data_IF_510186567383
#
_entry.id   IF_510186567383
#
_cell.length_a   1.000
_cell.length_b   1.000
_cell.length_c   1.000
_cell.angle_alpha   90.00
_cell.angle_beta   90.00
_cell.angle_gamma   90.00
#
_symmetry.space_group_name_H-M   'P 1'
#
loop_
_entity.id
_entity.type
_entity.pdbx_description
1 polymer ?
#
# COMPACT_ATOMS: atom_id res chain seq x y z
N UNK A 1 -20.29 -19.62 6.88
CA UNK A 1 -20.55 -18.49 7.33
C UNK A 1 -18.86 -17.72 7.14
N UNK A 2 -17.94 -17.81 6.03
CA UNK A 2 -16.70 -17.74 5.93
C UNK A 2 -16.64 -15.80 6.58
N UNK A 3 -15.66 -15.48 7.11
CA UNK A 3 -15.68 -13.78 7.62
C UNK A 3 -15.12 -13.35 6.56
N UNK A 4 -15.23 -12.58 5.71
CA UNK A 4 -14.26 -11.54 4.74
C UNK A 4 -13.39 -11.04 5.42
N UNK A 5 -11.95 -11.24 5.58
CA UNK A 5 -11.15 -10.97 6.01
C UNK A 5 -10.70 -10.68 4.39
N UNK A 6 -10.56 -9.08 4.24
CA UNK A 6 -9.29 -8.54 4.76
C UNK A 6 -10.03 -6.84 4.82
N UNK A 7 -10.72 -6.00 4.84
CA UNK A 7 -10.54 -4.76 4.76
C UNK A 7 -10.11 -3.99 6.01
N UNK A 8 -8.55 -4.23 6.15
CA UNK A 8 -7.80 -3.86 6.49
C UNK A 8 -7.70 -2.50 7.04
N UNK A 9 -8.47 -2.07 8.37
CA UNK A 9 -9.03 -0.56 8.71
C UNK A 9 -7.73 0.24 8.70
N UNK A 10 -7.93 0.93 7.77
CA UNK A 10 -7.02 1.90 7.20
C UNK A 10 -7.34 3.42 7.90
N UNK A 11 -6.85 3.58 9.13
CA UNK A 11 -6.97 4.27 10.19
C UNK A 11 -5.83 5.28 10.50
N UNK A 12 -5.65 6.34 10.34
CA UNK A 12 -4.93 7.75 10.87
C UNK A 12 -5.61 8.13 12.76
N UNK A 13 -4.65 8.21 13.09
CA UNK A 13 -5.12 8.68 14.82
C UNK A 13 -4.57 10.30 14.75
N UNK A 14 -5.05 10.79 14.86
CA UNK A 14 -4.91 12.25 15.34
C UNK A 14 -4.82 12.32 16.88
N UNK A 15 -3.81 12.72 17.33
CA UNK A 15 -3.25 13.35 18.96
C UNK A 15 -2.98 14.30 19.39
N UNK A 16 -3.92 14.80 20.35
CA UNK A 16 -3.96 16.45 20.78
C UNK A 16 -3.22 16.52 22.14
N UNK A 17 -1.90 15.63 21.76
CA UNK A 17 -0.75 15.51 22.80
C UNK A 17 0.38 15.00 22.55
N UNK A 18 1.57 15.56 23.31
CA UNK A 18 3.03 15.25 22.84
C UNK A 18 3.00 13.84 23.49
N UNK A 19 3.99 12.90 22.82
CA UNK A 19 4.04 11.74 22.70
C UNK A 19 5.23 11.82 24.32
N UNK A 20 5.93 12.22 24.90
CA UNK A 20 6.74 12.54 25.50
C UNK A 20 6.31 12.74 27.19
N UNK A 21 4.98 13.01 27.06
CA UNK A 21 4.52 13.51 28.45
C UNK A 21 3.56 12.65 28.71
N UNK A 22 3.03 11.53 28.07
CA UNK A 22 1.96 10.87 28.69
C UNK A 22 1.85 9.73 28.46
N UNK A 23 2.45 8.92 29.63
CA UNK A 23 2.31 7.30 28.87
C UNK A 23 0.66 6.22 28.88
N UNK A 24 0.14 7.54 29.46
CA UNK A 24 -1.45 6.58 29.22
C UNK A 24 -2.47 6.53 28.25
N UNK A 25 -1.87 7.46 27.13
CA UNK A 25 -2.61 7.77 26.07
C UNK A 25 -2.81 6.19 24.72
N UNK A 26 -1.43 5.67 25.04
CA UNK A 26 -0.93 4.41 24.55
C UNK A 26 -1.79 2.75 24.94
N UNK A 27 -2.63 3.47 26.04
CA UNK A 27 -3.44 2.15 26.88
C UNK A 27 -4.85 2.42 26.15
N UNK A 28 -5.35 3.43 25.31
CA UNK A 28 -6.25 4.00 24.44
C UNK A 28 -6.49 3.45 23.18
N UNK A 29 -5.54 2.89 22.49
CA UNK A 29 -4.77 2.81 21.49
C UNK A 29 -5.46 0.67 21.51
N UNK A 30 -6.56 0.55 20.67
CA UNK A 30 -6.94 -0.87 20.63
C UNK A 30 -6.07 -1.46 19.83
N UNK A 31 -4.59 -1.10 19.87
CA UNK A 31 -3.72 -1.69 18.96
C UNK A 31 -1.97 -2.12 19.54
N UNK A 32 -1.49 -3.10 19.78
CA UNK A 32 -0.38 -4.00 19.62
C UNK A 32 0.92 -2.34 19.77
N UNK A 33 1.15 -2.11 20.75
CA UNK A 33 2.99 -1.04 20.75
C UNK A 33 3.32 -1.26 19.27
N UNK A 34 3.50 -2.35 18.83
CA UNK A 34 4.45 -2.73 17.55
C UNK A 34 3.89 -2.88 16.49
N UNK A 35 2.81 -2.24 16.39
CA UNK A 35 1.81 -2.26 15.14
C UNK A 35 1.52 -0.30 14.66
N UNK A 36 2.22 0.52 15.99
CA UNK A 36 2.02 1.84 15.33
C UNK A 36 3.06 2.73 15.30
N UNK A 37 3.33 3.73 14.64
CA UNK A 37 4.25 3.99 13.98
C UNK A 37 3.80 5.86 14.55
N UNK A 38 4.46 6.37 14.84
CA UNK A 38 4.28 7.60 16.26
C UNK A 38 5.09 8.88 15.37
N UNK A 39 4.65 10.10 14.60
CA UNK A 39 5.08 11.00 14.84
C UNK A 39 5.10 12.24 15.24
N UNK A 40 5.51 12.50 15.89
CA UNK A 40 5.80 13.63 17.36
C UNK A 40 6.54 15.19 16.82
N UNK A 41 6.44 16.11 16.92
CA UNK A 41 7.23 17.36 16.23
C UNK A 41 8.30 17.30 16.99
N UNK A 42 8.51 16.76 18.19
CA UNK A 42 9.69 17.01 19.00
C UNK A 42 11.08 16.57 18.90
N UNK A 43 10.18 14.46 18.47
CA UNK A 43 11.12 14.08 18.26
C UNK A 43 11.53 13.82 17.47
N UNK A 44 10.72 14.07 16.35
CA UNK A 44 10.76 14.35 14.85
C UNK A 44 11.98 15.40 13.99
N UNK A 45 11.82 16.48 15.21
CA UNK A 45 13.01 17.75 15.31
C UNK A 45 14.87 17.22 15.56
N UNK A 46 14.33 16.43 16.83
CA UNK A 46 15.33 16.34 17.16
C UNK A 46 16.21 14.92 16.66
N UNK A 47 15.66 14.51 15.45
CA UNK A 47 16.35 13.41 14.57
C UNK A 47 17.19 14.54 13.39
N UNK A 48 16.30 15.26 12.89
CA UNK A 48 15.58 15.71 11.44
C UNK A 48 15.19 17.06 11.25
N UNK A 49 15.22 17.93 10.90
CA UNK A 49 14.99 19.69 11.01
C UNK A 49 14.27 19.53 9.97
N UNK A 50 12.38 19.42 10.68
CA UNK A 50 11.38 19.23 9.16
C UNK A 50 11.03 20.79 9.45
N UNK A 51 11.50 21.69 9.85
CA UNK A 51 10.75 23.18 9.75
C UNK A 51 10.88 23.17 8.11
N UNK A 52 12.30 22.82 7.46
CA UNK A 52 12.30 23.30 6.26
C UNK A 52 11.55 22.11 5.16
N UNK A 53 10.91 21.43 5.30
CA UNK A 53 10.94 20.23 4.61
C UNK A 53 10.04 21.23 3.17
N UNK A 54 9.43 22.75 2.78
CA UNK A 54 9.14 23.05 1.65
C UNK A 54 10.60 23.44 1.20
N UNK A 55 11.92 23.63 1.67
CA UNK A 55 12.30 24.38 0.94
C UNK A 55 13.50 22.97 0.45
N UNK A 56 13.49 22.21 1.46
CA UNK A 56 14.69 20.68 1.14
C UNK A 56 13.82 19.55 0.95
N UNK A 57 13.90 18.95 -0.44
CA UNK A 57 13.61 17.86 -0.62
C UNK A 57 14.18 16.46 -0.05
N UNK A 58 15.67 17.19 0.63
CA UNK A 58 16.29 15.94 1.09
C UNK A 58 15.75 15.25 2.22
N UNK A 59 15.12 16.43 2.98
CA UNK A 59 14.55 16.11 4.15
C UNK A 59 13.05 15.55 4.10
N UNK A 60 12.33 16.10 3.59
CA UNK A 60 11.32 15.13 3.17
C UNK A 60 11.70 14.16 2.73
N UNK A 61 12.45 13.50 1.44
CA UNK A 61 12.59 12.31 1.25
C UNK A 61 13.11 11.53 2.34
N UNK A 62 13.68 11.80 3.36
CA UNK A 62 14.37 11.15 4.81
C UNK A 62 13.46 10.71 5.45
N UNK A 63 11.91 11.63 5.54
CA UNK A 63 11.21 11.11 6.46
C UNK A 63 10.02 10.35 6.00
N UNK A 64 9.93 10.67 5.01
CA UNK A 64 9.20 9.45 3.86
C UNK A 64 9.32 8.24 3.46
N UNK A 65 10.78 7.66 3.39
CA UNK A 65 11.44 6.42 2.93
C UNK A 65 11.42 6.00 4.43
N UNK A 66 11.12 6.73 5.59
CA UNK A 66 10.99 6.04 7.11
C UNK A 66 9.57 5.87 7.05
N UNK A 67 8.47 6.38 7.14
CA UNK A 67 7.00 6.40 6.57
C UNK A 67 6.68 5.56 6.09
N UNK A 68 7.40 5.11 4.62
CA UNK A 68 7.09 4.63 4.10
C UNK A 68 6.86 3.02 4.22
N UNK A 69 8.26 3.07 4.94
CA UNK A 69 8.44 1.18 4.90
C UNK A 69 7.51 0.73 6.25
N UNK A 70 7.32 1.69 7.16
CA UNK A 70 6.41 1.51 8.65
C UNK A 70 5.20 1.34 7.95
N UNK A 71 4.57 2.45 7.49
CA UNK A 71 3.04 2.35 7.23
C UNK A 71 2.59 1.80 5.47
N UNK A 72 3.15 1.78 4.88
CA UNK A 72 2.95 1.60 3.31
C UNK A 72 2.99 -0.52 3.74
N UNK A 73 4.93 -0.54 3.40
CA UNK A 73 5.23 -1.88 3.51
C UNK A 73 4.69 -2.90 5.28
N UNK A 74 5.24 -2.01 6.12
CA UNK A 74 4.67 -3.12 7.14
C UNK A 74 3.26 -2.86 7.85
N UNK A 75 2.52 -2.29 7.39
CA UNK A 75 0.86 -1.85 7.32
C UNK A 75 0.74 -0.83 9.13
N UNK A 76 1.81 -0.71 10.03
CA UNK A 76 1.29 0.19 11.08
C UNK A 76 0.62 1.60 11.08
N UNK A 77 -0.34 1.38 11.67
CA UNK A 77 -1.07 2.80 12.10
C UNK A 77 -0.42 3.58 12.10
N UNK A 78 -0.51 5.08 11.48
CA UNK A 78 0.14 6.25 11.45
C UNK A 78 -0.82 7.07 12.98
N UNK A 79 0.17 7.66 13.67
CA UNK A 79 -0.46 8.35 14.78
C UNK A 79 0.94 9.79 15.03
N UNK A 80 -0.15 10.95 14.49
CA UNK A 80 0.32 12.33 14.23
C UNK A 80 0.07 12.96 15.30
N UNK A 81 1.35 13.89 16.02
CA UNK A 81 0.72 14.90 16.70
C UNK A 81 -0.29 15.85 16.25
N UNK A 82 -1.77 16.63 16.42
CA UNK A 82 -2.01 17.29 16.01
C UNK A 82 -3.41 18.45 16.81
N UNK A 83 -2.36 19.69 16.98
CA UNK A 83 -3.21 20.39 18.14
C UNK A 83 -4.41 20.75 17.63
N UNK A 84 -5.35 20.40 18.48
CA UNK A 84 -6.78 20.74 18.50
C UNK A 84 -7.14 22.43 18.70
N UNK A 85 -6.19 23.27 19.94
CA UNK A 85 -5.90 24.52 20.08
C UNK A 85 -6.62 25.54 18.95
N UNK A 86 -8.18 25.89 19.14
CA UNK A 86 -8.20 26.90 18.25
C UNK A 86 -9.30 26.67 17.08
N UNK A 87 -10.32 25.65 17.65
CA UNK A 87 -11.08 25.10 17.12
C UNK A 87 -11.10 24.36 15.84
N UNK A 88 -11.52 22.98 15.32
CA UNK A 88 -11.09 22.50 14.20
C UNK A 88 -11.44 23.65 12.67
N UNK A 89 -10.12 24.36 12.58
CA UNK A 89 -10.08 24.90 11.49
C UNK A 89 -10.03 24.05 10.01
N UNK A 90 -10.05 25.02 9.31
CA UNK A 90 -9.76 24.68 7.40
C UNK A 90 -9.32 23.30 7.42
N UNK A 91 -7.95 23.52 7.80
CA UNK A 91 -6.58 22.51 7.75
C UNK A 91 -7.42 20.91 8.35
N UNK A 92 -8.30 20.66 9.16
CA UNK A 92 -8.86 19.60 9.95
C UNK A 92 -9.89 18.73 9.02
N UNK A 93 -10.62 19.73 8.29
CA UNK A 93 -11.67 19.67 7.17
C UNK A 93 -11.10 19.36 5.55
N UNK A 94 -9.76 19.83 5.08
CA UNK A 94 -9.37 19.25 4.03
C UNK A 94 -8.55 17.97 4.68
N UNK A 95 -8.13 17.89 5.58
CA UNK A 95 -7.83 16.06 6.15
C UNK A 95 -8.20 15.15 6.25
N UNK A 96 -9.64 15.80 6.92
CA UNK A 96 -10.75 15.17 6.88
C UNK A 96 -11.76 14.42 5.73
N UNK A 97 -11.27 15.48 4.69
CA UNK A 97 -11.77 15.34 3.38
C UNK A 97 -10.92 14.58 2.22
N UNK A 98 -10.28 14.69 2.06
CA UNK A 98 -8.85 13.64 2.09
C UNK A 98 -9.08 12.29 2.44
N UNK A 99 -8.95 12.00 3.70
CA UNK A 99 -9.03 10.55 4.28
C UNK A 99 -10.97 10.02 3.34
N UNK A 100 -11.26 10.92 3.76
CA UNK A 100 -13.06 9.97 3.95
C UNK A 100 -13.25 9.75 2.15
N UNK A 101 -12.52 10.46 1.44
CA UNK A 101 -12.40 10.71 -0.59
C UNK A 101 -11.53 9.38 -0.75
N UNK A 102 -10.45 8.89 0.18
CA UNK A 102 -9.69 7.69 -0.36
C UNK A 102 -10.25 6.86 0.98
N UNK A 103 -11.37 6.58 1.27
CA UNK A 103 -11.68 5.59 2.11
C UNK A 103 -10.76 5.33 3.76
N UNK A 104 -9.89 5.86 3.75
CA UNK A 104 -9.40 6.18 5.63
C UNK A 104 -10.69 6.76 6.68
N UNK A 105 -10.34 5.86 7.56
CA UNK A 105 -10.81 6.51 8.88
C UNK A 105 -9.84 7.06 9.48
N UNK A 106 -10.38 8.52 10.37
CA UNK A 106 -9.62 9.69 11.19
C UNK A 106 -9.98 9.64 12.37
N UNK A 107 -9.58 8.93 12.87
CA UNK A 107 -9.81 9.15 14.29
C UNK A 107 -8.86 10.32 15.15
N UNK A 108 -9.87 10.40 16.11
CA UNK A 108 -9.18 11.77 16.95
C UNK A 108 -9.33 11.48 18.38
N UNK A 109 -8.08 11.60 19.00
CA UNK A 109 -7.90 11.25 20.14
C UNK A 109 -7.39 12.88 21.45
N UNK A 110 -8.43 13.17 22.15
CA UNK A 110 -8.26 14.74 22.75
C UNK A 110 -7.99 14.21 24.28
N UNK A 111 -6.80 15.45 24.58
CA UNK A 111 -6.32 14.84 26.00
C UNK A 111 -7.60 16.07 27.03
N UNK A 112 -7.52 15.06 27.87
CA UNK A 112 -8.34 16.10 28.95
C UNK A 112 -7.76 17.03 29.59
N UNK A 113 -6.64 17.04 29.51
CA UNK A 113 -5.84 18.11 30.31
C UNK A 113 -5.28 19.03 29.92
N UNK A 114 -5.15 19.60 28.55
CA UNK A 114 -4.32 20.46 27.61
C UNK A 114 -5.75 21.78 27.23
N UNK A 115 -5.14 22.82 27.97
CA UNK A 115 -5.29 24.13 27.64
C UNK A 115 -4.97 24.75 26.76
N UNK A 116 -5.12 25.52 25.78
CA UNK A 116 -5.04 26.64 24.42
C UNK A 116 -3.22 26.84 24.51
N UNK A 117 -2.86 27.33 25.79
CA UNK A 117 -1.77 27.90 25.71
C UNK A 117 -0.80 27.16 25.77
N UNK A 118 -0.44 26.12 25.99
CA UNK A 118 1.01 25.33 26.58
C UNK A 118 1.31 24.05 25.61
N UNK A 119 1.56 24.10 24.74
CA UNK A 119 2.11 23.36 23.32
C UNK A 119 3.76 24.11 23.55
N UNK A 120 3.56 25.25 23.66
CA UNK A 120 5.17 25.54 24.03
C UNK A 120 5.69 26.22 22.65
N UNK A 121 5.28 25.54 21.50
CA UNK A 121 4.93 26.27 19.88
C UNK A 121 4.88 27.07 19.18
N UNK A 122 5.15 28.00 18.42
CA UNK A 122 4.50 29.40 18.47
C UNK A 122 3.07 29.08 17.04
N UNK A 123 2.24 29.69 16.92
CA UNK A 123 1.53 29.53 16.12
C UNK A 123 1.71 29.14 14.75
N UNK A 124 2.93 29.64 14.25
CA UNK A 124 3.62 29.80 13.11
C UNK A 124 3.98 28.33 13.04
N UNK A 125 4.76 27.66 13.80
CA UNK A 125 5.45 26.14 13.84
C UNK A 125 4.61 25.43 13.95
N UNK A 126 2.94 25.74 14.56
CA UNK A 126 1.84 25.08 14.70
C UNK A 126 1.38 24.73 12.99
N UNK A 127 1.78 25.64 12.05
CA UNK A 127 0.99 26.03 10.93
C UNK A 127 1.54 25.01 9.77
N UNK A 128 2.65 25.38 9.71
CA UNK A 128 3.91 24.51 9.36
C UNK A 128 4.25 22.93 9.50
N UNK A 129 3.31 22.62 11.04
CA UNK A 129 3.28 21.18 11.21
C UNK A 129 2.52 20.90 10.60
N UNK A 130 1.00 21.27 10.53
CA UNK A 130 -0.09 20.88 9.53
C UNK A 130 -0.32 20.55 8.78
N UNK A 131 0.11 21.47 7.87
CA UNK A 131 0.98 21.39 6.36
C UNK A 131 1.84 20.41 5.81
N UNK A 132 2.86 19.82 7.19
CA UNK A 132 3.79 19.08 6.91
C UNK A 132 2.88 17.68 6.71
N UNK A 133 2.36 17.21 8.08
CA UNK A 133 1.32 16.42 7.88
C UNK A 133 0.34 16.04 7.24
N UNK A 134 -0.34 17.38 6.35
CA UNK A 134 -1.18 17.43 5.05
C UNK A 134 -0.33 15.90 4.34
N UNK A 135 0.52 17.01 3.92
CA UNK A 135 1.38 16.51 2.71
C UNK A 135 1.91 15.15 3.09
N UNK A 136 2.40 14.97 3.95
CA UNK A 136 2.85 13.38 4.26
C UNK A 136 1.43 12.41 4.26
N UNK A 137 1.02 12.67 4.58
CA UNK A 137 -0.59 11.94 4.67
C UNK A 137 -1.05 11.71 3.28
N UNK A 138 -1.18 12.84 2.35
CA UNK A 138 -1.64 12.80 1.32
C UNK A 138 -0.72 12.07 0.29
N UNK A 139 0.66 12.33 0.68
CA UNK A 139 1.51 11.11 -0.52
C UNK A 139 1.62 9.85 0.06
N UNK A 140 1.55 10.02 1.47
CA UNK A 140 1.21 8.28 1.93
C UNK A 140 0.04 7.07 1.31
N UNK A 141 -0.94 8.16 1.15
CA UNK A 141 -2.28 7.84 0.37
C UNK A 141 -2.54 7.48 -1.11
N UNK A 142 -1.43 8.39 -1.21
CA UNK A 142 -1.41 8.21 -3.03
C UNK A 142 -0.42 6.53 -2.97
N UNK A 143 0.44 7.27 -2.66
CA UNK A 143 1.33 5.18 -2.72
C UNK A 143 0.54 4.32 -2.12
N UNK A 144 -0.10 4.21 -1.11
CA UNK A 144 -1.02 3.25 -0.79
C UNK A 144 -1.85 3.07 -1.49
N UNK A 145 -2.65 3.63 -2.35
CA UNK A 145 -3.70 3.28 -3.37
C UNK A 145 -2.65 2.80 -4.88
N UNK A 146 -1.58 3.05 -4.99
CA UNK A 146 -1.16 2.56 -5.91
C UNK A 146 -0.34 1.19 -6.19
N UNK A 147 -0.32 1.03 -4.25
CA UNK A 147 0.30 -0.41 -3.97
C UNK A 147 -0.91 -1.54 -4.02
N UNK A 148 -2.58 -0.59 -3.69
CA UNK A 148 -3.82 -1.54 -3.39
C UNK A 148 -4.80 -2.10 -4.51
N UNK A 149 -4.08 -0.74 -5.26
CA UNK A 149 -4.86 -1.07 -6.61
C UNK A 149 -4.12 -1.82 -7.90
N UNK A 150 -2.51 -2.68 -7.25
CA UNK A 150 -2.00 -4.14 -8.26
C UNK A 150 -1.50 -4.81 -7.17
N UNK A 151 -2.95 -5.71 -7.22
CA UNK A 151 -2.74 -7.00 -6.70
C UNK A 151 -2.29 -8.03 -7.67
N UNK A 152 -1.11 -8.38 -7.54
CA UNK A 152 -0.28 -9.39 -8.49
C UNK A 152 -1.34 -10.53 -7.87
N UNK A 153 -1.55 -11.38 -9.22
CA UNK A 153 -2.28 -12.26 -8.74
C UNK A 153 -1.90 -13.84 -9.30
N UNK A 154 -0.77 -13.52 -10.34
CA UNK A 154 0.38 -14.73 -10.39
C UNK A 154 0.93 -14.57 -11.22
N UNK A 155 2.34 -15.16 -11.60
CA UNK A 155 3.51 -15.31 -12.38
C UNK A 155 3.42 -16.61 -13.24
N UNK A 156 4.10 -16.17 -14.46
CA UNK A 156 3.96 -17.22 -15.73
C UNK A 156 5.70 -17.36 -15.97
N UNK A 157 6.46 -18.13 -16.13
CA UNK A 157 7.71 -18.44 -16.11
C UNK A 157 8.24 -18.92 -17.25
N UNK A 158 8.95 -18.88 -18.45
CA UNK A 158 9.67 -19.40 -19.15
C UNK A 158 10.55 -19.90 -19.08
N UNK A 159 12.02 -20.24 -19.79
CA UNK A 159 13.74 -20.36 -19.81
C UNK A 159 13.92 -18.75 -20.23
N UNK A 160 12.77 -18.41 -21.21
CA UNK A 160 13.39 -16.84 -22.07
C UNK A 160 12.61 -15.50 -21.52
N UNK A 161 11.89 -15.88 -20.27
CA UNK A 161 10.91 -14.59 -20.25
C UNK A 161 10.07 -15.25 -19.33
N UNK A 162 9.48 -13.78 -18.55
CA UNK A 162 8.14 -13.97 -17.59
C UNK A 162 7.17 -13.06 -17.49
N UNK A 163 5.83 -13.76 -17.36
CA UNK A 163 4.91 -12.39 -17.25
C UNK A 163 3.70 -12.28 -16.50
N UNK A 164 3.89 -11.07 -15.88
CA UNK A 164 3.23 -10.97 -14.32
C UNK A 164 1.75 -10.57 -14.76
N UNK A 165 0.81 -11.38 -14.06
CA UNK A 165 -0.67 -11.26 -13.95
C UNK A 165 -0.98 -10.04 -13.19
N UNK A 166 -2.11 -9.10 -13.27
CA UNK A 166 -2.39 -8.45 -12.14
C UNK A 166 -4.10 -8.14 -12.35
N UNK A 167 -4.44 -8.17 -11.18
CA UNK A 167 -5.69 -7.44 -10.75
C UNK A 167 -5.59 -6.13 -10.03
N UNK A 168 -6.09 -5.17 -10.80
CA UNK A 168 -6.38 -3.58 -10.01
C UNK A 168 -8.28 -3.61 -9.78
N UNK A 169 -8.42 -2.75 -8.51
CA UNK A 169 -9.72 -2.65 -8.50
C UNK A 169 -10.09 -1.49 -8.30
N UNK A 170 -10.90 -0.51 -9.19
CA UNK A 170 -10.57 0.68 -9.78
C UNK A 170 -12.24 1.32 -9.33
N UNK A 171 -13.13 2.04 -8.74
CA UNK A 171 -14.10 2.82 -8.83
C UNK A 171 -15.00 1.55 -8.10
N UNK A 172 -14.53 0.42 -7.79
CA UNK A 172 -15.50 -0.67 -7.19
C UNK A 172 -15.53 -1.69 -8.68
N UNK A 173 -15.03 -1.71 -9.89
CA UNK A 173 -15.06 -2.33 -10.77
C UNK A 173 -13.34 -3.49 -11.06
N UNK A 174 -13.60 -4.64 -10.56
CA UNK A 174 -12.31 -5.09 -11.08
C UNK A 174 -12.12 -5.51 -12.72
N UNK A 175 -10.59 -5.16 -12.80
CA UNK A 175 -9.68 -5.07 -13.72
C UNK A 175 -8.90 -5.89 -13.91
N UNK A 176 -8.09 -6.86 -14.94
CA UNK A 176 -7.52 -7.60 -14.93
C UNK A 176 -6.54 -7.00 -16.19
N UNK A 177 -5.65 -7.42 -15.95
CA UNK A 177 -3.60 -6.91 -17.19
C UNK A 177 -2.52 -8.03 -16.84
N UNK A 178 -2.01 -7.95 -17.98
CA UNK A 178 -0.41 -8.48 -17.75
C UNK A 178 0.61 -7.43 -18.37
N UNK A 179 1.66 -7.27 -17.53
CA UNK A 179 3.13 -7.19 -18.32
C UNK A 179 4.31 -8.20 -18.06
N UNK A 180 5.14 -8.30 -19.64
CA UNK A 180 6.07 -8.71 -19.86
C UNK A 180 7.70 -8.27 -19.14
N UNK A 181 8.09 -9.11 -18.83
CA UNK A 181 9.42 -8.85 -18.18
C UNK A 181 10.52 -9.41 -19.01
N UNK A 182 11.07 -9.30 -19.12
CA UNK A 182 12.53 -9.52 -20.08
C UNK A 182 13.58 -9.91 -19.60
N UNK A 183 13.66 -10.81 -18.06
CA UNK A 183 14.81 -11.55 -17.67
C UNK A 183 13.97 -12.36 -16.66
N UNK A 184 14.21 -13.63 -15.78
CA UNK A 184 14.23 -14.23 -14.94
C UNK A 184 14.91 -13.97 -13.50
N UNK A 185 13.81 -13.86 -12.75
CA UNK A 185 14.25 -13.34 -10.90
C UNK A 185 14.90 -14.81 -10.66
N UNK A 186 15.99 -14.56 -10.89
CA UNK A 186 16.76 -15.95 -9.53
C UNK A 186 16.71 -15.13 -8.06
N UNK A 187 15.58 -15.66 -7.60
CA UNK A 187 15.37 -15.62 -6.10
C UNK A 187 16.39 -14.93 -5.33
N UNK A 188 15.80 -13.62 -4.87
CA UNK A 188 15.85 -12.84 -3.92
C UNK A 188 14.73 -12.59 -2.53
N UNK A 189 14.53 -13.30 -1.93
CA UNK A 189 13.35 -12.53 -1.14
C UNK A 189 14.49 -11.48 -0.23
N UNK A 190 13.36 -10.31 -0.75
CA UNK A 190 13.35 -9.20 0.37
C UNK A 190 14.25 -8.11 -1.08
N UNK A 191 13.64 -7.47 -2.08
CA UNK A 191 13.91 -6.45 -3.08
C UNK A 191 12.38 -5.86 -3.52
N UNK A 192 11.97 -5.16 -2.63
CA UNK A 192 11.04 -4.47 -3.57
C UNK A 192 11.00 -4.04 -4.91
N UNK A 193 10.60 -4.84 -5.87
CA UNK A 193 10.68 -4.33 -7.45
C UNK A 193 10.45 -3.23 -7.68
N UNK A 194 11.17 -2.41 -7.85
CA UNK A 194 10.78 -0.67 -8.26
C UNK A 194 10.33 -1.26 -9.50
N UNK A 195 9.10 -0.83 -9.73
CA UNK A 195 7.65 -1.06 -10.56
C UNK A 195 7.55 -0.03 -11.77
N UNK A 196 8.79 1.03 -11.39
CA UNK A 196 9.15 2.99 -11.89
C UNK A 196 8.96 1.77 -13.91
N UNK A 197 9.13 0.90 -14.02
CA UNK A 197 9.61 0.76 -15.40
C UNK A 197 8.16 0.08 -16.30
N UNK A 198 6.98 -0.22 -15.78
CA UNK A 198 5.93 -0.49 -16.33
C UNK A 198 5.57 0.64 -17.55
N UNK A 199 6.06 0.98 -18.49
CA UNK A 199 5.92 1.73 -19.68
C UNK A 199 5.33 0.91 -20.70
N UNK A 200 4.94 -0.10 -20.22
CA UNK A 200 4.19 -1.13 -21.37
C UNK A 200 2.88 -2.11 -20.52
N UNK A 201 1.64 -1.68 -19.83
CA UNK A 201 0.75 -1.78 -19.48
C UNK A 201 -0.10 -2.27 -20.86
N UNK A 202 0.30 -3.45 -21.12
CA UNK A 202 -0.87 -4.14 -22.05
C UNK A 202 -2.23 -3.79 -21.79
N UNK A 203 -3.48 -4.20 -22.39
CA UNK A 203 -4.66 -3.91 -22.61
C UNK A 203 -5.73 -4.34 -21.16
N UNK A 204 -6.82 -3.48 -20.90
CA UNK A 204 -7.15 -3.90 -19.69
C UNK A 204 -8.34 -4.97 -19.88
N UNK A 205 -8.68 -5.62 -19.43
CA UNK A 205 -9.69 -6.51 -19.24
C UNK A 205 -10.73 -6.68 -18.14
N UNK A 206 -11.95 -6.77 -19.00
CA UNK A 206 -12.95 -7.14 -17.67
C UNK A 206 -12.75 -8.01 -16.64
N UNK A 207 -12.90 -9.17 -17.29
CA UNK A 207 -12.38 -10.97 -16.64
C UNK A 207 -11.11 -11.47 -16.81
N UNK A 208 -10.62 -12.02 -15.49
CA UNK A 208 -9.61 -12.83 -16.14
C UNK A 208 -9.72 -13.56 -16.82
N UNK A 209 -10.36 -14.40 -17.68
CA UNK A 209 -10.85 -15.23 -18.82
C UNK A 209 -10.35 -14.37 -20.32
N UNK A 210 -11.13 -13.33 -20.51
CA UNK A 210 -10.61 -12.33 -21.35
C UNK A 210 -9.22 -12.34 -21.27
N UNK A 211 -8.30 -12.09 -20.62
CA UNK A 211 -7.20 -11.09 -20.60
C UNK A 211 -6.31 -13.06 -20.93
N UNK A 212 -6.69 -13.85 -20.46
CA UNK A 212 -5.50 -14.80 -21.00
C UNK A 212 -5.96 -15.34 -21.68
N UNK A 213 -7.26 -15.43 -22.85
CA UNK A 213 -7.67 -15.51 -24.34
C UNK A 213 -6.56 -14.69 -24.78
N UNK A 214 -6.37 -13.18 -24.64
CA UNK A 214 -5.43 -12.43 -25.56
C UNK A 214 -3.96 -12.97 -25.30
N UNK A 215 -3.86 -13.30 -23.93
CA UNK A 215 -2.38 -14.23 -23.51
C UNK A 215 -2.10 -15.75 -24.80
N UNK A 216 -3.03 -16.02 -24.72
CA UNK A 216 -3.15 -17.49 -25.38
C UNK A 216 -2.80 -16.58 -26.88
N UNK A 217 -3.49 -16.18 -27.45
CA UNK A 217 -3.35 -15.72 -29.20
C UNK A 217 -1.88 -15.14 -29.19
N UNK A 218 -1.45 -14.80 -28.13
CA UNK A 218 0.54 -13.76 -28.71
C UNK A 218 1.38 -14.55 -28.08
N UNK A 219 0.84 -15.84 -26.81
CA UNK A 219 2.22 -16.68 -26.19
C UNK A 219 1.51 -18.00 -26.36
N UNK A 220 2.61 -19.03 -26.63
CA UNK A 220 2.58 -20.34 -26.18
C UNK A 220 2.87 -20.62 -24.39
N UNK A 221 1.80 -20.38 -23.82
CA UNK A 221 1.48 -20.36 -22.66
C UNK A 221 1.98 -22.17 -21.84
N UNK A 222 1.96 -22.77 -22.46
CA UNK A 222 1.84 -24.18 -22.21
C UNK A 222 3.92 -24.22 -22.09
N UNK A 223 4.62 -23.58 -22.26
CA UNK A 223 5.58 -23.61 -21.91
C UNK A 223 6.16 -22.60 -20.67
N UNK A 224 5.35 -22.02 -20.16
CA UNK A 224 5.65 -21.74 -18.69
C UNK A 224 5.18 -21.78 -17.36
N UNK A 225 6.18 -22.30 -16.60
CA UNK A 225 5.66 -22.45 -15.38
C UNK A 225 4.33 -21.88 -14.55
N UNK A 226 3.76 -21.78 -13.95
CA UNK A 226 2.53 -20.82 -13.09
C UNK A 226 3.21 -20.96 -11.68
N UNK A 227 2.67 -19.81 -11.16
CA UNK A 227 2.88 -19.44 -9.94
C UNK A 227 1.80 -18.36 -9.38
N UNK A 228 0.76 -19.04 -8.76
CA UNK A 228 -0.67 -18.23 -8.88
C UNK A 228 -0.57 -17.79 -6.53
N UNK A 229 -1.38 -16.72 -6.97
CA UNK A 229 -2.12 -16.25 -5.15
C UNK A 229 -3.08 -16.78 -5.00
N UNK A 230 -4.50 -16.71 -6.01
CA UNK A 230 -5.17 -17.59 -5.55
C UNK A 230 -5.67 -19.38 -6.63
N UNK A 231 -6.06 -20.17 -5.60
CA UNK A 231 -6.56 -21.47 -6.79
C UNK A 231 -7.34 -21.84 -7.34
N UNK A 232 -8.57 -20.15 -6.92
CA UNK A 232 -9.36 -20.28 -8.62
C UNK A 232 -8.85 -19.68 -9.50
N UNK A 233 -7.66 -18.75 -9.57
CA UNK A 233 -7.22 -18.30 -10.79
C UNK A 233 -6.39 -18.96 -11.43
N UNK A 234 -5.49 -20.00 -10.59
CA UNK A 234 -4.82 -21.20 -11.04
C UNK A 234 -5.51 -22.20 -11.94
N UNK A 235 -6.74 -22.47 -11.33
CA UNK A 235 -8.25 -23.63 -11.52
C UNK A 235 -8.64 -23.16 -13.34
N UNK A 236 -8.84 -21.52 -12.93
CA UNK A 236 -9.36 -20.47 -14.22
C UNK A 236 -8.34 -20.99 -15.91
N UNK A 237 -6.66 -20.82 -15.28
CA UNK A 237 -6.29 -20.36 -16.16
C UNK A 237 -5.89 -21.85 -16.67
N UNK A 238 -5.60 -23.23 -16.08
CA UNK A 238 -5.83 -24.42 -16.07
C UNK A 238 -6.53 -24.70 -16.79
N UNK A 239 -8.10 -24.18 -17.13
CA UNK A 239 -9.79 -24.81 -17.77
C UNK A 239 -9.10 -23.85 -19.08
N UNK A 240 -8.73 -23.06 -18.99
CA UNK A 240 -8.37 -21.88 -20.43
C UNK A 240 -7.75 -22.81 -21.31
N UNK A 241 -7.01 -23.49 -20.58
CA UNK A 241 -5.46 -24.12 -21.19
C UNK A 241 -5.78 -25.33 -21.64
N UNK A 242 -6.78 -26.01 -21.33
CA UNK A 242 -7.43 -27.57 -21.65
C UNK A 242 -8.23 -27.05 -22.63
N UNK A 243 -8.98 -26.78 -22.85
CA UNK A 243 -10.09 -26.05 -23.88
C UNK A 243 -9.08 -25.93 -25.61
N UNK A 244 -8.08 -24.82 -25.12
CA UNK A 244 -7.34 -24.77 -26.34
C UNK A 244 -6.32 -25.78 -26.86
N UNK A 245 -5.89 -26.48 -25.74
CA UNK A 245 -5.32 -27.69 -25.98
C UNK A 245 -6.04 -28.92 -25.88
N UNK A 246 -6.60 -29.70 -27.01
CA UNK A 246 -7.04 -30.81 -27.29
C UNK A 246 -6.77 -32.02 -27.17
N UNK A 247 -5.03 -31.86 -27.42
CA UNK A 247 -3.96 -33.17 -27.01
C UNK A 247 -2.67 -33.01 -26.42
N UNK A 248 -2.69 -31.84 -25.52
CA UNK A 248 -1.58 -32.36 -24.42
C UNK A 248 -2.08 -32.74 -23.32
N UNK A 249 -0.83 -33.44 -22.62
CA UNK A 249 -1.32 -34.53 -21.42
C UNK A 249 -1.00 -33.41 -19.98
N UNK A 250 -2.04 -32.29 -19.98
CA UNK A 250 -2.16 -31.01 -18.30
C UNK A 250 -1.31 -31.73 -17.45
N UNK A 251 -1.36 -33.43 -17.17
CA UNK A 251 -0.82 -34.14 -16.26
C UNK A 251 0.78 -33.55 -15.95
N UNK A 252 1.27 -33.74 -17.64
CA UNK A 252 2.68 -33.32 -17.28
C UNK A 252 3.23 -32.05 -16.75
N UNK A 253 2.18 -31.17 -17.86
CA UNK A 253 2.48 -29.92 -16.72
C UNK A 253 2.67 -29.92 -15.21
N UNK A 254 1.63 -30.24 -14.94
CA UNK A 254 1.15 -30.46 -13.00
C UNK A 254 2.29 -31.67 -12.69
N UNK A 255 2.67 -31.78 -13.01
CA UNK A 255 3.92 -33.05 -12.90
C UNK A 255 5.44 -32.16 -12.89
N UNK A 256 5.40 -31.23 -13.73
CA UNK A 256 6.33 -30.04 -14.22
C UNK A 256 6.49 -29.72 -12.82
N UNK A 257 5.23 -28.66 -12.82
CA UNK A 257 5.29 -27.74 -11.62
C UNK A 257 5.49 -28.16 -10.39
N UNK A 258 4.84 -29.53 -10.27
CA UNK A 258 5.04 -29.62 -8.61
C UNK A 258 6.25 -30.46 -8.16
N UNK A 259 6.50 -31.54 -9.14
CA UNK A 259 7.90 -32.14 -8.96
C UNK A 259 9.65 -31.51 -8.63
N UNK A 260 9.02 -30.58 -8.62
CA UNK A 260 10.47 -29.63 -8.06
C UNK A 260 10.37 -29.18 -7.03
N UNK A 261 9.66 -29.68 -6.05
CA UNK A 261 9.47 -29.34 -4.54
C UNK A 261 10.52 -30.41 -3.58
#
# INVERSE_FOLDING_TARGET
MEIAMNLRDKSIALMDCLVGNTSDWLGNLDHPKRDIVVLDPIQLFSEIDWTCFEEDVQVINRIYSKLFDEVVITHKKLVCFWPLSGQLGNDWFELASLCKANHWELEIYKSVQYSDEKYGFSDEIIQTWKKFVYFLIESLIEDIQLNEEFEEIGTLTSDQDSIVLFKLEQGGKVIYSFAFESLPFELFPSQSAELTNIQNLHPSFDTFNEMLDKLLDENDLSLYQTKFSDPQLEKAYFNVLAREFKTKNLITGWINTYSLN
#
